data_IF_131134613359
#
_entry.id   IF_131134613359
#
_cell.length_a   1.000
_cell.length_b   1.000
_cell.length_c   1.000
_cell.angle_alpha   90.00
_cell.angle_beta   90.00
_cell.angle_gamma   90.00
#
_symmetry.space_group_name_H-M   'P 1'
#
loop_
_entity.id
_entity.type
_entity.pdbx_description
1 polymer ?
#
# COMPACT_ATOMS: atom_id res chain seq x y z
N UNK A 1 6.52 3.95 -11.63
CA UNK A 1 7.08 2.75 -10.83
C UNK A 1 6.69 1.69 -10.66
N UNK A 2 7.16 0.07 -10.48
CA UNK A 2 6.27 -0.80 -10.79
C UNK A 2 6.64 -1.87 -9.53
N UNK A 3 5.37 -2.26 -9.43
CA UNK A 3 5.48 -3.42 -8.30
C UNK A 3 5.82 -5.15 -8.94
N UNK A 4 6.79 -5.43 -8.15
CA UNK A 4 7.22 -6.90 -8.32
C UNK A 4 6.58 -7.98 -7.40
N UNK A 5 5.81 -8.92 -7.68
CA UNK A 5 5.27 -10.36 -6.66
C UNK A 5 6.32 -11.27 -7.05
N UNK A 6 6.95 -11.96 -5.97
CA UNK A 6 8.05 -13.23 -5.96
C UNK A 6 7.31 -13.96 -4.69
N UNK A 7 7.41 -15.18 -5.20
CA UNK A 7 7.87 -16.29 -4.50
C UNK A 7 9.19 -16.66 -3.61
N UNK A 8 8.83 -17.42 -2.37
CA UNK A 8 10.17 -17.76 -1.72
C UNK A 8 11.29 -18.62 -1.93
N UNK A 9 11.22 -18.80 -3.16
CA UNK A 9 12.33 -19.60 -4.37
C UNK A 9 12.73 -17.98 -5.43
N UNK A 10 12.73 -16.62 -5.13
CA UNK A 10 12.68 -15.42 -5.83
C UNK A 10 12.15 -15.67 -7.18
N UNK A 11 11.59 -16.58 -7.38
CA UNK A 11 10.72 -16.81 -9.10
C UNK A 11 9.37 -15.32 -9.45
N UNK A 12 9.93 -14.41 -9.65
CA UNK A 12 8.47 -13.42 -10.22
C UNK A 12 7.23 -14.35 -10.71
N UNK A 13 6.21 -13.72 -9.88
CA UNK A 13 4.85 -14.27 -9.95
C UNK A 13 4.28 -13.42 -10.93
N UNK A 14 4.08 -11.58 -10.47
CA UNK A 14 3.48 -10.97 -11.56
C UNK A 14 4.32 -9.68 -11.33
N UNK A 15 3.71 -9.03 -12.41
CA UNK A 15 4.65 -7.37 -12.21
C UNK A 15 3.66 -6.33 -12.70
N UNK A 16 3.60 -5.38 -12.01
CA UNK A 16 2.26 -4.25 -12.09
C UNK A 16 3.44 -2.76 -12.72
N UNK A 17 3.20 -2.76 -14.11
CA UNK A 17 4.37 -2.01 -14.58
C UNK A 17 3.27 -0.27 -14.08
N UNK A 18 4.17 0.66 -14.41
CA UNK A 18 3.73 2.12 -14.15
C UNK A 18 2.20 2.62 -12.74
N UNK A 19 2.72 2.26 -11.83
CA UNK A 19 2.29 2.55 -10.73
C UNK A 19 2.53 3.70 -10.22
N UNK A 20 1.73 4.17 -9.42
CA UNK A 20 2.19 5.85 -8.72
C UNK A 20 1.08 5.76 -7.01
N UNK A 21 1.75 6.44 -6.38
CA UNK A 21 1.00 6.17 -4.84
C UNK A 21 0.69 4.80 -4.14
N UNK A 22 2.28 4.38 -4.17
CA UNK A 22 1.64 2.71 -3.57
C UNK A 22 1.72 3.16 -2.00
N UNK A 23 0.71 2.25 -1.37
CA UNK A 23 0.80 1.89 0.06
C UNK A 23 0.55 0.67 0.10
N UNK A 24 1.58 0.20 1.16
CA UNK A 24 2.10 -1.17 1.65
C UNK A 24 1.23 -1.67 2.60
N UNK A 25 0.24 -2.66 2.76
CA UNK A 25 -0.58 -3.00 4.32
C UNK A 25 0.08 -4.62 4.53
N UNK A 26 -0.45 -5.02 5.77
CA UNK A 26 0.30 -6.41 5.74
C UNK A 26 -0.39 -7.11 4.72
N UNK A 27 -1.38 -7.11 4.53
CA UNK A 27 -1.94 -8.02 3.27
C UNK A 27 -2.00 -7.41 2.48
N UNK A 28 -2.12 -6.15 1.84
CA UNK A 28 -2.83 -5.75 0.73
C UNK A 28 -1.65 -4.56 0.17
N UNK A 29 -1.50 -4.56 -1.09
CA UNK A 29 -0.73 -3.66 -1.46
C UNK A 29 -1.87 -3.01 -2.59
N UNK A 30 -2.04 -1.43 -2.64
CA UNK A 30 -2.75 -0.61 -3.16
C UNK A 30 -2.08 0.23 -3.64
N UNK A 31 -2.29 1.38 -4.93
CA UNK A 31 -1.99 2.18 -5.85
C UNK A 31 -3.04 3.12 -6.83
N UNK A 32 -3.10 4.31 -7.19
CA UNK A 32 -4.30 4.92 -6.94
C UNK A 32 -5.09 4.06 -8.50
N UNK A 33 -4.94 3.51 -9.20
CA UNK A 33 -5.25 2.58 -10.23
C UNK A 33 -5.77 1.23 -9.84
N UNK A 34 -5.10 0.10 -8.85
CA UNK A 34 -5.71 -1.08 -8.90
C UNK A 34 -4.95 -1.36 -7.18
N UNK A 35 -5.42 -2.40 -6.85
CA UNK A 35 -5.12 -3.15 -5.65
C UNK A 35 -4.66 -4.63 -6.21
N UNK A 36 -3.83 -5.12 -5.07
CA UNK A 36 -3.73 -6.45 -4.85
C UNK A 36 -3.71 -6.94 -3.46
N UNK A 37 -4.78 -7.49 -3.49
CA UNK A 37 -5.51 -8.07 -2.14
C UNK A 37 -4.94 -9.60 -1.58
N UNK A 38 -4.66 -9.63 -0.58
CA UNK A 38 -4.36 -11.52 -0.48
C UNK A 38 -2.85 -11.45 -1.06
N UNK A 39 -1.85 -10.69 -0.56
CA UNK A 39 -0.76 -11.12 -0.65
C UNK A 39 0.06 -11.96 0.25
N UNK A 40 0.34 -13.07 -0.18
CA UNK A 40 1.05 -14.19 0.89
C UNK A 40 2.33 -14.08 0.44
N UNK A 41 2.37 -13.83 -0.95
CA UNK A 41 4.21 -13.72 -1.19
C UNK A 41 5.33 -12.40 -1.24
N UNK A 42 6.11 -12.39 -1.47
CA UNK A 42 7.07 -11.26 -0.97
C UNK A 42 6.74 -10.43 -2.56
N UNK A 43 6.58 -8.95 -2.24
CA UNK A 43 6.85 -8.00 -2.88
C UNK A 43 7.95 -6.87 -2.94
N UNK A 44 8.34 -6.23 -3.98
CA UNK A 44 9.43 -5.41 -4.21
C UNK A 44 8.50 -3.84 -5.32
N UNK A 45 9.16 -2.67 -4.69
CA UNK A 45 8.58 -2.06 -5.75
C UNK A 45 10.03 -1.26 -6.19
N UNK A 46 10.05 -0.95 -7.60
CA UNK A 46 11.37 -0.64 -8.62
C UNK A 46 10.94 -0.02 -9.08
N UNK A 47 12.05 1.22 -9.36
CA UNK A 47 11.96 2.00 -10.59
C UNK A 47 11.50 1.39 -12.02
N UNK A 48 11.03 2.18 -13.15
CA UNK A 48 10.28 1.55 -14.18
C UNK A 48 11.71 1.04 -15.20
N UNK A 49 12.61 1.96 -15.09
CA UNK A 49 13.98 1.89 -15.75
C UNK A 49 15.00 0.64 -15.09
N UNK A 50 14.38 -0.13 -14.37
CA UNK A 50 15.28 -1.29 -13.93
C UNK A 50 14.40 -2.80 -14.92
N UNK A 51 15.27 -3.30 -15.15
CA UNK A 51 14.99 -4.63 -15.99
C UNK A 51 14.82 -5.71 -15.05
N UNK A 52 14.02 -7.02 -15.18
CA UNK A 52 13.57 -7.96 -14.10
C UNK A 52 13.67 -8.74 -15.04
N UNK A 53 14.21 -9.52 -14.95
CA UNK A 53 14.31 -11.48 -15.19
C UNK A 53 13.19 -12.11 -14.76
N UNK A 54 13.41 -13.77 -14.63
CA UNK A 54 12.14 -14.54 -14.12
C UNK A 54 12.49 -14.52 -12.61
N UNK A 55 13.70 -14.58 -12.17
CA UNK A 55 14.27 -14.61 -10.99
C UNK A 55 14.20 -12.93 -10.20
N UNK A 56 14.27 -12.74 -8.72
CA UNK A 56 14.69 -11.64 -8.40
C UNK A 56 16.30 -11.78 -7.88
N UNK A 57 16.82 -11.16 -7.87
CA UNK A 57 18.60 -11.48 -7.74
C UNK A 57 18.28 -9.93 -6.00
N UNK A 58 19.06 -10.24 -5.50
CA UNK A 58 19.82 -10.26 -4.29
C UNK A 58 20.19 -8.62 -4.72
N UNK A 59 20.62 -8.07 -5.96
CA UNK A 59 21.12 -6.96 -6.38
C UNK A 59 19.39 -5.82 -6.89
N UNK A 60 18.38 -6.55 -7.30
CA UNK A 60 17.46 -5.64 -7.03
C UNK A 60 16.63 -5.90 -5.71
N UNK A 61 16.36 -6.45 -4.93
CA UNK A 61 15.93 -6.21 -3.71
C UNK A 61 17.53 -5.34 -2.39
N UNK A 62 18.35 -4.92 -3.21
CA UNK A 62 19.16 -3.87 -2.89
C UNK A 62 18.71 -2.52 -3.00
N UNK A 63 18.10 -2.54 -4.09
CA UNK A 63 16.75 -1.66 -5.18
C UNK A 63 15.62 -1.13 -4.34
N UNK A 64 15.27 -2.08 -3.67
CA UNK A 64 13.87 -2.18 -3.32
C UNK A 64 13.50 -1.01 -2.54
N UNK A 65 12.59 0.19 -3.32
CA UNK A 65 12.76 1.64 -2.73
C UNK A 65 11.37 1.03 -2.10
N UNK A 66 10.93 0.42 -0.83
CA UNK A 66 9.86 -0.14 -0.14
C UNK A 66 10.31 0.92 1.00
N UNK A 67 11.40 1.12 1.28
CA UNK A 67 11.68 1.63 2.38
C UNK A 67 10.96 3.40 2.79
N UNK A 68 10.87 4.10 1.33
CA UNK A 68 10.21 5.33 0.72
C UNK A 68 9.21 5.14 0.91
N UNK A 69 8.82 4.05 0.80
CA UNK A 69 6.48 4.19 0.62
C UNK A 69 6.53 4.32 1.87
N UNK A 70 5.35 5.25 2.44
CA UNK A 70 4.65 5.88 2.72
C UNK A 70 3.90 4.38 3.88
N UNK A 71 4.31 3.49 5.05
CA UNK A 71 3.94 3.11 5.54
C UNK A 71 2.36 3.64 5.52
N UNK A 72 1.55 2.85 5.80
CA UNK A 72 0.03 3.11 6.18
C UNK A 72 0.51 3.69 7.61
N UNK A 73 -0.26 5.00 7.78
CA UNK A 73 0.19 5.39 9.54
C UNK A 73 -1.55 5.11 10.17
N UNK A 74 -1.66 3.64 10.37
CA UNK A 74 -2.44 3.18 11.02
C UNK A 74 -3.07 3.96 12.35
N UNK A 75 -2.17 4.77 12.72
CA UNK A 75 -2.85 5.37 13.79
C UNK A 75 -3.33 6.87 13.35
N UNK A 76 -3.16 7.62 12.51
CA UNK A 76 -3.19 8.70 12.32
C UNK A 76 -4.59 8.74 11.28
N UNK A 77 -4.89 7.48 10.87
CA UNK A 77 -6.13 7.14 10.07
C UNK A 77 -6.89 6.89 11.42
N UNK A 78 -6.88 6.48 12.50
CA UNK A 78 -7.39 5.79 13.68
C UNK A 78 -8.02 7.38 14.01
N UNK A 79 -7.25 8.36 14.73
CA UNK A 79 -7.46 9.44 15.21
C UNK A 79 -8.18 10.71 14.14
N UNK A 80 -7.98 10.46 13.03
CA UNK A 80 -9.08 11.14 11.82
C UNK A 80 -10.67 10.27 11.51
N UNK A 81 -10.55 9.19 12.07
CA UNK A 81 -11.41 9.00 11.86
C UNK A 81 -12.57 9.03 13.07
N UNK A 82 -11.89 9.13 14.43
CA UNK A 82 -12.58 9.27 15.52
C UNK A 82 -13.04 10.65 15.41
N UNK A 83 -12.08 11.43 15.30
CA UNK A 83 -12.52 13.07 14.72
C UNK A 83 -13.95 13.15 14.22
N UNK A 84 -13.74 12.38 12.80
CA UNK A 84 -15.15 13.00 11.94
C UNK A 84 -16.46 11.52 12.79
N UNK A 85 -16.10 10.82 13.65
CA UNK A 85 -17.47 10.32 14.63
C UNK A 85 -17.68 11.34 15.04
N UNK A 86 -16.41 11.81 16.42
CA UNK A 86 -17.11 12.80 17.17
C UNK A 86 -17.85 14.03 16.70
N UNK A 87 -17.88 14.57 15.33
CA UNK A 87 -17.83 15.71 14.59
C UNK A 87 -19.62 15.15 14.12
N UNK A 88 -19.88 14.05 13.58
CA UNK A 88 -20.78 13.78 13.73
C UNK A 88 -21.86 13.46 14.71
N UNK A 89 -21.56 12.98 15.69
CA UNK A 89 -22.23 12.81 17.19
C UNK A 89 -22.65 14.24 17.17
N UNK A 90 -21.71 15.30 17.78
CA UNK A 90 -21.84 16.63 18.12
C UNK A 90 -23.09 17.19 16.91
N UNK A 91 -23.14 16.86 16.17
CA UNK A 91 -23.66 17.50 14.95
C UNK A 91 -25.17 17.39 15.15
N UNK A 92 -25.47 15.49 15.08
CA UNK A 92 -26.63 14.91 15.10
C UNK A 92 -27.42 15.28 16.92
N UNK A 93 -26.35 14.91 17.86
CA UNK A 93 -27.21 15.57 18.79
C UNK A 93 -27.91 17.38 18.81
N UNK A 94 -27.10 18.27 18.18
CA UNK A 94 -27.28 19.51 18.59
C UNK A 94 -29.00 19.41 17.09
N UNK A 95 -28.86 18.61 16.28
CA UNK A 95 -30.14 18.58 15.66
C UNK A 95 -31.17 17.64 16.65
N UNK A 96 -30.72 16.93 17.40
CA UNK A 96 -31.68 16.12 18.13
C UNK A 96 -32.43 17.36 19.26
N UNK A 97 -31.53 18.11 19.43
CA UNK A 97 -31.60 18.95 20.28
C UNK A 97 -32.83 20.43 20.09
N UNK A 98 -32.84 20.41 18.91
CA UNK A 98 -33.65 21.24 17.66
C UNK A 98 -34.94 21.19 17.67
N UNK A 99 -35.61 19.25 17.73
CA UNK A 99 -36.53 19.07 17.25
C UNK A 99 -37.43 18.45 18.65
#
# INVERSE_FOLDING_TARGET
MKLVLYNNENKVLDVYKNISKVEAGTDEVTWNDGAVKGIKANFIVLPDEVEIGETIDQSIIDLDEKTKLQKKNLIQENEELKGRVKSLEETVLTLMDWV
#
